data_IF_708949322711
#
_entry.id   IF_708949322711
#
_cell.length_a   1.000
_cell.length_b   1.000
_cell.length_c   1.000
_cell.angle_alpha   90.00
_cell.angle_beta   90.00
_cell.angle_gamma   90.00
#
_symmetry.space_group_name_H-M   'P 1'
#
loop_
_entity.id
_entity.type
_entity.pdbx_description
1 polymer ?
#
# COMPACT_ATOMS: atom_id res chain seq x y z
N UNK A 1 2.50 17.31 14.23
CA UNK A 1 1.89 17.23 13.41
C UNK A 1 2.22 17.75 11.91
N UNK A 2 2.33 17.12 11.27
CA UNK A 2 2.52 17.74 9.73
C UNK A 2 1.43 18.15 9.01
N UNK A 3 1.17 19.42 8.74
CA UNK A 3 0.02 19.97 7.93
C UNK A 3 0.21 19.83 6.57
N UNK A 4 -0.90 18.86 6.30
CA UNK A 4 -0.92 18.25 4.67
C UNK A 4 -2.32 18.12 4.20
N UNK A 5 -2.43 17.86 3.17
CA UNK A 5 -3.64 18.24 2.46
C UNK A 5 -4.78 16.99 2.72
N UNK A 6 -5.93 17.32 2.51
CA UNK A 6 -6.74 16.62 2.88
C UNK A 6 -7.37 15.78 1.94
N UNK A 7 -8.19 14.77 1.92
CA UNK A 7 -8.47 13.90 0.56
C UNK A 7 -9.87 14.81 0.09
N UNK A 8 -10.45 14.30 -1.32
CA UNK A 8 -11.73 14.71 -1.60
C UNK A 8 -12.61 14.40 -1.53
N UNK A 9 -13.50 14.91 -0.65
CA UNK A 9 -14.53 14.05 -0.26
C UNK A 9 -15.60 13.28 -1.35
N UNK A 10 -15.28 14.14 -2.35
CA UNK A 10 -16.52 14.29 -3.32
C UNK A 10 -16.29 13.38 -4.86
N UNK A 11 -15.72 12.38 -4.50
CA UNK A 11 -15.14 11.24 -5.30
C UNK A 11 -16.31 11.45 -6.60
N UNK A 12 -15.34 11.25 -7.88
CA UNK A 12 -15.67 11.14 -9.31
C UNK A 12 -15.54 10.04 -9.88
N UNK A 13 -16.63 9.53 -10.29
CA UNK A 13 -16.85 8.38 -11.28
C UNK A 13 -15.31 8.03 -12.29
N UNK A 14 -14.40 7.15 -12.28
CA UNK A 14 -13.47 6.90 -13.40
C UNK A 14 -14.38 7.43 -14.85
N UNK A 15 -13.53 7.55 -15.95
CA UNK A 15 -13.69 8.12 -17.10
C UNK A 15 -14.28 6.34 -17.83
N UNK A 16 -13.26 5.47 -17.70
CA UNK A 16 -13.14 3.97 -17.61
C UNK A 16 -13.49 3.36 -16.54
N UNK A 17 -14.85 2.34 -16.96
CA UNK A 17 -14.71 1.96 -15.63
C UNK A 17 -13.63 0.39 -15.28
N UNK A 18 -13.95 0.08 -14.10
CA UNK A 18 -13.40 -0.51 -13.46
C UNK A 18 -13.96 -1.91 -13.30
N UNK A 19 -12.77 -3.25 -14.19
CA UNK A 19 -13.74 -4.65 -14.10
C UNK A 19 -14.17 -5.16 -12.65
N UNK A 20 -15.65 -5.83 -12.63
CA UNK A 20 -15.56 -6.06 -11.39
C UNK A 20 -14.70 -6.95 -10.37
N UNK A 21 -14.85 -7.03 -9.25
CA UNK A 21 -14.23 -7.72 -8.52
C UNK A 21 -12.61 -6.73 -8.35
N UNK A 22 -12.66 -5.41 -8.90
CA UNK A 22 -11.80 -4.90 -8.83
C UNK A 22 -11.38 -4.74 -7.06
N UNK A 23 -10.02 -4.88 -6.95
CA UNK A 23 -9.17 -4.63 -5.59
C UNK A 23 -8.39 -3.46 -5.58
N UNK A 24 -8.57 -2.65 -4.59
CA UNK A 24 -7.70 -1.32 -3.97
C UNK A 24 -6.47 -2.35 -2.54
N UNK A 25 -5.36 -1.88 -3.11
CA UNK A 25 -4.40 -3.06 -2.30
C UNK A 25 -3.48 -1.62 -1.09
N UNK A 26 -3.97 -0.94 -1.04
CA UNK A 26 -4.06 -0.32 -0.01
C UNK A 26 -4.42 1.11 0.08
N UNK A 27 -5.46 1.20 1.12
CA UNK A 27 -6.01 2.50 1.93
C UNK A 27 -5.64 2.33 3.61
N UNK A 28 -5.77 3.82 4.06
CA UNK A 28 -5.86 3.58 5.54
C UNK A 28 -7.62 4.16 5.52
N UNK A 29 -7.70 3.89 7.24
CA UNK A 29 -8.78 4.42 8.27
C UNK A 29 -8.47 5.04 9.57
N UNK A 30 -9.32 5.86 9.69
CA UNK A 30 -9.67 6.34 11.00
C UNK A 30 -10.63 6.26 11.51
N UNK A 31 -10.75 6.16 12.98
CA UNK A 31 -11.90 6.01 13.93
C UNK A 31 -11.92 7.23 14.93
N UNK A 32 -13.07 7.38 15.63
CA UNK A 32 -13.27 8.75 16.51
C UNK A 32 -11.89 8.54 17.28
N UNK A 33 -11.14 9.61 17.59
CA UNK A 33 -9.98 9.83 18.34
C UNK A 33 -10.73 9.38 19.91
N UNK A 34 -11.88 9.11 20.60
CA UNK A 34 -12.39 8.80 21.62
C UNK A 34 -12.21 7.11 21.80
N UNK A 35 -12.40 6.75 20.88
CA UNK A 35 -12.73 5.21 20.90
C UNK A 35 -11.17 4.55 20.32
N UNK A 36 -10.76 5.23 19.45
CA UNK A 36 -9.36 5.04 18.98
C UNK A 36 -7.93 5.88 18.84
N UNK A 37 -7.75 6.24 20.65
CA UNK A 37 -6.48 7.15 20.24
C UNK A 37 -5.53 6.82 20.40
N UNK A 38 -4.90 8.06 19.44
CA UNK A 38 -3.65 7.99 18.49
C UNK A 38 -2.31 7.83 19.18
N UNK A 39 -1.62 6.97 18.70
CA UNK A 39 -0.31 6.79 19.14
C UNK A 39 0.69 8.34 19.49
N UNK A 40 1.16 8.10 20.75
CA UNK A 40 2.31 9.59 21.27
C UNK A 40 2.81 9.44 20.16
N UNK A 41 3.60 9.37 19.11
CA UNK A 41 4.29 9.14 17.55
C UNK A 41 3.64 9.28 16.18
N UNK A 42 2.16 9.43 16.50
CA UNK A 42 1.44 9.70 15.51
C UNK A 42 2.44 11.17 14.59
N UNK A 43 2.33 11.56 13.39
CA UNK A 43 3.23 12.63 12.97
C UNK A 43 2.08 13.03 11.90
N UNK A 44 0.50 12.58 11.54
CA UNK A 44 -0.41 13.27 10.85
C UNK A 44 -1.51 12.69 11.23
N UNK A 45 -2.58 13.51 11.67
CA UNK A 45 -4.43 12.30 11.69
C UNK A 45 -5.19 12.78 10.64
N UNK A 46 -6.16 12.43 10.03
CA UNK A 46 -7.40 12.04 9.37
C UNK A 46 -8.83 11.66 10.20
N UNK A 47 -9.16 12.31 11.17
CA UNK A 47 -10.40 11.80 11.59
C UNK A 47 -11.67 11.78 10.76
N UNK A 48 -11.65 11.98 9.74
CA UNK A 48 -12.84 12.04 8.22
C UNK A 48 -12.33 11.03 7.71
N UNK A 49 -11.48 9.95 8.00
CA UNK A 49 -11.56 9.49 7.09
C UNK A 49 -11.77 7.73 7.62
N UNK A 50 -12.63 7.42 7.41
CA UNK A 50 -13.55 6.57 8.22
C UNK A 50 -13.50 5.21 7.40
N UNK A 51 -14.01 4.16 7.67
CA UNK A 51 -14.42 3.23 6.76
C UNK A 51 -15.58 3.02 5.90
N UNK A 52 -16.47 4.32 6.37
CA UNK A 52 -18.05 4.50 5.74
C UNK A 52 -17.60 5.44 4.66
N UNK A 53 -16.59 6.34 5.00
CA UNK A 53 -16.32 7.26 3.86
C UNK A 53 -15.48 6.42 2.21
N UNK A 54 -14.28 5.49 3.22
CA UNK A 54 -13.37 4.68 1.93
C UNK A 54 -14.63 3.93 1.51
N UNK A 55 -15.78 2.79 2.03
CA UNK A 55 -16.45 2.35 1.43
C UNK A 55 -17.00 3.07 0.02
N UNK A 56 -17.68 4.56 0.36
CA UNK A 56 -18.57 5.29 -0.39
C UNK A 56 -17.50 5.74 -1.35
N UNK A 57 -16.45 5.71 -1.30
CA UNK A 57 -15.56 6.06 -2.32
C UNK A 57 -14.90 4.95 -3.18
N UNK A 58 -14.98 3.60 -2.49
CA UNK A 58 -15.18 2.37 -3.41
C UNK A 58 -16.10 2.47 -4.26
N UNK A 59 -17.50 2.51 -3.56
CA UNK A 59 -18.46 2.04 -3.83
C UNK A 59 -18.40 3.45 -5.71
N UNK A 60 -18.29 4.58 -5.50
CA UNK A 60 -17.93 5.36 -6.88
C UNK A 60 -16.98 4.84 -7.77
N UNK A 61 -15.89 4.54 -7.57
CA UNK A 61 -15.10 3.96 -8.30
C UNK A 61 -14.68 2.36 -8.68
N UNK A 62 -16.17 1.68 -8.23
CA UNK A 62 -16.54 0.17 -8.61
C UNK A 62 -15.61 -0.86 -8.29
N UNK A 63 -14.60 -0.62 -7.28
CA UNK A 63 -14.19 -1.11 -6.19
C UNK A 63 -14.63 -2.35 -5.56
N UNK A 64 -14.65 -3.44 -5.42
CA UNK A 64 -15.37 -4.27 -4.28
C UNK A 64 -14.45 -4.61 -3.18
N UNK A 65 -13.11 -4.59 -3.57
CA UNK A 65 -12.12 -5.79 -2.70
C UNK A 65 -11.58 -4.36 -2.34
N UNK A 66 -10.82 -4.95 -0.98
CA UNK A 66 -9.56 -3.66 -0.45
C UNK A 66 -8.72 -4.52 0.80
N UNK A 67 -7.77 -3.57 1.05
CA UNK A 67 -6.38 -4.17 2.05
C UNK A 67 -6.65 -2.43 2.76
N UNK A 68 -7.34 -2.85 3.81
CA UNK A 68 -6.88 -1.82 5.30
C UNK A 68 -5.73 -1.98 5.62
N UNK A 69 -4.20 -1.17 5.11
CA UNK A 69 -3.56 -0.73 6.17
C UNK A 69 -3.06 -0.14 7.62
N UNK A 70 -2.79 -0.82 8.13
CA UNK A 70 -2.30 -0.28 9.75
C UNK A 70 -2.12 1.23 9.15
N UNK A 71 -2.67 2.07 9.64
CA UNK A 71 -1.66 3.84 9.95
C UNK A 71 -0.90 3.79 11.03
N UNK A 72 0.26 4.58 10.65
CA UNK A 72 1.45 4.68 11.91
C UNK A 72 0.67 6.13 12.63
N UNK A 73 -0.54 6.42 12.88
CA UNK A 73 -1.16 7.48 13.73
C UNK A 73 -1.45 6.60 14.76
N UNK A 74 -1.82 5.27 14.56
CA UNK A 74 -2.25 4.23 15.71
C UNK A 74 -1.09 2.97 16.10
N UNK A 75 0.17 3.26 15.73
CA UNK A 75 1.35 2.55 15.83
C UNK A 75 0.96 0.60 16.12
N UNK A 76 0.84 0.20 16.87
CA UNK A 76 0.71 -1.23 17.16
C UNK A 76 -0.99 -1.40 18.48
N UNK A 77 -1.65 -0.56 18.25
CA UNK A 77 -3.50 -0.48 18.29
C UNK A 77 -3.73 -1.03 17.07
N UNK A 78 -3.99 -2.07 16.59
CA UNK A 78 -4.74 -2.49 15.53
C UNK A 78 -6.32 -2.42 15.54
N UNK A 79 -6.70 -1.83 16.69
CA UNK A 79 -8.30 -1.50 17.59
C UNK A 79 -9.15 -1.22 15.97
N UNK A 80 -8.87 0.29 15.79
CA UNK A 80 -9.75 0.57 14.26
C UNK A 80 -9.18 0.13 12.97
N UNK A 81 -8.18 -0.71 12.78
CA UNK A 81 -7.85 -1.55 11.85
C UNK A 81 -8.67 -2.64 11.69
N UNK A 82 -9.50 -3.45 12.93
CA UNK A 82 -9.80 -4.81 13.33
C UNK A 82 -11.64 -4.55 12.87
N UNK A 83 -11.86 -3.15 13.42
CA UNK A 83 -13.48 -2.61 13.50
C UNK A 83 -13.56 -2.51 11.96
N UNK A 84 -12.94 -1.90 11.92
CA UNK A 84 -12.87 -1.28 10.00
C UNK A 84 -13.18 -2.56 9.32
N UNK A 85 -12.34 -3.84 9.43
CA UNK A 85 -12.60 -5.16 8.30
C UNK A 85 -13.81 -5.57 8.89
N UNK A 86 -14.55 -5.42 9.77
CA UNK A 86 -15.85 -6.18 10.51
C UNK A 86 -16.71 -4.98 9.34
N UNK A 87 -16.62 -3.86 9.45
CA UNK A 87 -17.28 -3.45 9.21
C UNK A 87 -17.36 -3.59 7.38
N UNK A 88 -16.43 -3.49 6.74
CA UNK A 88 -15.87 -3.35 5.00
C UNK A 88 -16.33 -4.96 4.80
N UNK A 89 -16.55 -6.46 5.38
CA UNK A 89 -17.03 -7.43 5.61
C UNK A 89 -15.50 -8.22 4.36
N UNK A 90 -15.91 -9.41 4.30
CA UNK A 90 -15.26 -10.45 3.75
C UNK A 90 -14.53 -10.24 2.19
N UNK A 91 -14.90 -8.81 1.53
CA UNK A 91 -13.87 -9.00 0.54
C UNK A 91 -12.80 -8.23 0.62
N UNK A 92 -12.54 -7.78 2.20
CA UNK A 92 -10.82 -6.93 2.90
C UNK A 92 -10.52 -7.87 3.45
N UNK A 93 -9.33 -7.38 3.95
CA UNK A 93 -8.02 -7.89 4.17
C UNK A 93 -7.13 -6.43 4.89
N UNK A 94 -6.43 -7.13 6.34
CA UNK A 94 -5.86 -5.83 7.01
C UNK A 94 -4.21 -6.19 6.66
N UNK A 95 -3.75 -5.78 7.31
CA UNK A 95 -2.08 -5.64 6.64
C UNK A 95 -1.55 -4.56 8.36
N UNK A 96 -1.34 -4.99 8.80
CA UNK A 96 -0.57 -4.83 10.70
C UNK A 96 0.68 -3.74 10.77
N UNK A 97 0.66 -3.70 11.36
CA UNK A 97 2.28 -3.02 11.94
C UNK A 97 2.32 -4.31 12.95
N UNK A 98 3.56 -5.03 13.18
CA UNK A 98 4.41 -5.75 13.81
C UNK A 98 5.52 -5.32 14.79
N UNK A 99 5.68 -5.54 15.88
CA UNK A 99 7.36 -4.94 16.72
C UNK A 99 7.66 -6.28 17.43
N UNK A 100 8.71 -5.53 17.96
CA UNK A 100 8.84 -6.81 19.18
C UNK A 100 8.44 -7.54 20.46
N UNK A 101 7.24 -6.35 20.91
CA UNK A 101 6.56 -6.65 21.79
C UNK A 101 4.87 -7.29 21.24
N UNK A 102 4.70 -7.64 20.03
CA UNK A 102 3.37 -8.28 19.64
C UNK A 102 3.52 -9.58 20.03
N UNK A 103 2.66 -10.26 20.78
CA UNK A 103 2.70 -11.62 21.56
C UNK A 103 2.16 -12.36 20.09
N UNK A 104 2.13 -13.89 20.35
CA UNK A 104 1.81 -14.67 19.04
C UNK A 104 0.12 -14.51 19.31
N UNK A 105 -0.45 -14.78 20.53
CA UNK A 105 -1.88 -14.43 20.87
C UNK A 105 -2.20 -13.20 19.74
N UNK A 106 -1.73 -12.14 20.27
CA UNK A 106 -1.78 -10.91 18.91
C UNK A 106 -1.99 -11.39 17.72
N UNK A 107 -0.79 -12.04 17.31
CA UNK A 107 -0.88 -12.28 16.05
C UNK A 107 -1.94 -13.01 15.60
N UNK A 108 -2.27 -14.19 16.33
CA UNK A 108 -3.79 -14.95 16.06
C UNK A 108 -4.75 -14.13 16.00
N UNK A 109 -4.76 -13.12 17.00
CA UNK A 109 -6.02 -12.15 17.26
C UNK A 109 -6.27 -11.59 15.74
N UNK A 110 -5.13 -11.08 15.28
CA UNK A 110 -5.20 -10.14 14.15
C UNK A 110 -4.99 -11.14 13.16
N UNK A 111 -5.02 -12.22 13.27
CA UNK A 111 -5.08 -13.57 11.80
C UNK A 111 -6.80 -13.25 11.56
N UNK A 112 -7.61 -14.02 12.87
CA UNK A 112 -8.86 -14.25 13.25
C UNK A 112 -9.39 -13.24 12.57
N UNK A 113 -8.94 -11.64 13.04
CA UNK A 113 -9.72 -10.42 12.48
C UNK A 113 -9.36 -10.24 11.08
N UNK A 114 -8.89 -11.53 10.10
CA UNK A 114 -8.84 -10.89 8.54
C UNK A 114 -7.45 -10.08 8.24
N UNK A 115 -6.31 -10.09 9.22
CA UNK A 115 -5.34 -9.27 8.63
C UNK A 115 -4.22 -10.41 8.30
N UNK A 116 -3.87 -10.17 6.73
CA UNK A 116 -2.87 -11.35 6.18
C UNK A 116 -1.52 -10.71 6.12
N UNK A 117 -1.44 -9.75 6.52
CA UNK A 117 0.15 -8.99 6.44
C UNK A 117 1.00 -8.01 7.00
N UNK A 118 1.93 -8.29 7.13
CA UNK A 118 2.80 -7.29 8.43
C UNK A 118 3.42 -6.30 7.20
N UNK A 119 3.17 -4.52 7.31
CA UNK A 119 4.42 -3.69 6.64
C UNK A 119 5.43 -3.25 7.60
N UNK A 120 6.13 -3.11 7.26
CA UNK A 120 7.60 -2.32 7.93
C UNK A 120 7.62 -0.57 7.42
N UNK A 121 8.33 -0.05 7.82
CA UNK A 121 8.40 1.43 7.33
C UNK A 121 9.68 2.02 7.60
N UNK A 122 10.68 1.85 6.40
CA UNK A 122 12.33 2.49 6.65
C UNK A 122 12.09 3.67 6.02
N UNK A 123 11.99 4.78 7.05
CA UNK A 123 12.50 6.49 6.75
C UNK A 123 13.19 6.35 7.42
N UNK A 124 14.31 6.64 6.45
CA UNK A 124 16.03 7.50 7.00
C UNK A 124 15.59 8.62 7.52
N UNK A 125 14.66 9.69 7.43
CA UNK A 125 14.92 11.25 8.08
C UNK A 125 14.07 11.01 9.10
N UNK A 126 13.55 9.96 9.75
CA UNK A 126 13.14 10.03 10.90
C UNK A 126 13.63 9.22 12.30
N UNK A 127 14.51 8.24 11.85
CA UNK A 127 15.21 7.30 12.40
C UNK A 127 14.69 6.32 13.30
N UNK A 128 13.20 5.86 12.53
CA UNK A 128 12.65 5.06 13.08
C UNK A 128 12.54 3.67 11.69
N UNK A 129 13.44 2.85 11.51
CA UNK A 129 13.72 2.50 10.54
C UNK A 129 13.34 0.75 11.15
N UNK A 130 12.95 0.06 11.36
CA UNK A 130 13.07 -1.34 12.22
C UNK A 130 14.62 -1.75 11.76
N UNK A 131 14.87 -2.85 13.01
CA UNK A 131 16.06 -3.10 12.73
C UNK A 131 16.24 -4.67 11.91
N UNK A 132 17.38 -5.34 11.37
CA UNK A 132 17.26 -5.86 10.58
C UNK A 132 16.67 -7.11 11.64
N UNK A 133 17.27 -7.59 12.76
CA UNK A 133 16.71 -8.64 13.14
C UNK A 133 15.31 -8.61 13.68
N UNK A 134 14.56 -7.21 14.10
CA UNK A 134 12.92 -7.19 13.96
C UNK A 134 12.59 -8.14 13.20
N UNK A 135 12.97 -7.53 11.81
CA UNK A 135 12.30 -7.76 10.08
C UNK A 135 12.05 -9.02 10.35
N UNK A 136 13.69 -9.63 10.54
CA UNK A 136 13.73 -11.23 10.15
C UNK A 136 12.92 -11.66 11.11
N UNK A 137 13.11 -11.55 12.48
CA UNK A 137 11.87 -12.09 13.44
C UNK A 137 10.45 -11.84 13.10
N UNK A 138 9.92 -10.70 12.57
CA UNK A 138 8.89 -10.58 12.43
C UNK A 138 8.51 -11.48 11.01
N UNK A 139 9.52 -11.88 9.87
CA UNK A 139 8.89 -12.57 8.93
C UNK A 139 8.72 -13.91 8.67
N UNK A 140 9.45 -14.25 10.09
CA UNK A 140 9.25 -15.58 10.40
C UNK A 140 8.22 -15.70 11.45
N UNK A 141 7.61 -15.29 12.17
CA UNK A 141 6.46 -15.70 12.76
C UNK A 141 5.05 -15.34 11.60
N UNK A 142 5.17 -14.40 10.97
CA UNK A 142 4.13 -14.49 10.10
C UNK A 142 4.20 -15.05 8.81
N UNK A 143 5.01 -15.95 8.44
CA UNK A 143 5.47 -17.17 7.83
C UNK A 143 4.51 -18.20 8.05
N UNK A 144 4.38 -18.46 9.33
CA UNK A 144 3.92 -19.77 9.72
C UNK A 144 2.32 -19.13 9.58
N UNK A 145 1.58 -18.43 9.54
CA UNK A 145 0.24 -17.48 9.72
C UNK A 145 0.09 -17.68 7.72
N UNK A 146 1.18 -18.01 7.21
CA UNK A 146 0.67 -17.36 5.67
C UNK A 146 0.78 -16.05 5.15
N UNK A 147 1.06 -15.36 5.50
CA UNK A 147 0.82 -13.85 5.52
C UNK A 147 1.99 -13.40 4.84
N UNK A 148 2.04 -12.33 4.07
CA UNK A 148 2.64 -11.29 2.80
C UNK A 148 3.50 -10.61 4.15
N UNK A 149 4.54 -9.58 3.74
CA UNK A 149 5.26 -8.47 4.01
C UNK A 149 5.37 -7.72 3.46
N UNK A 150 5.59 -6.28 3.98
CA UNK A 150 4.90 -5.07 3.13
C UNK A 150 6.08 -4.02 3.60
N UNK A 151 7.20 -3.47 2.26
CA UNK A 151 8.09 -2.33 2.92
C UNK A 151 7.78 -1.16 2.38
N UNK A 152 7.53 -0.01 3.03
CA UNK A 152 8.02 1.16 2.51
C UNK A 152 8.84 1.47 3.16
N UNK A 153 9.86 2.00 2.15
CA UNK A 153 10.89 2.62 1.90
C UNK A 153 10.43 3.92 1.65
N UNK A 154 11.67 5.08 2.15
CA UNK A 154 11.49 6.76 2.18
C UNK A 154 13.03 6.94 2.24
N UNK A 155 13.41 7.62 1.16
CA UNK A 155 14.96 8.59 1.53
C UNK A 155 15.85 7.38 1.72
N UNK A 156 15.93 6.08 1.51
CA UNK A 156 16.72 5.17 1.30
C UNK A 156 16.83 4.36 -0.13
N UNK A 157 18.10 4.03 -0.20
CA UNK A 157 18.46 3.10 -1.04
C UNK A 157 17.80 1.87 -0.90
N UNK A 158 17.58 1.24 -2.36
CA UNK A 158 16.81 -0.03 -1.90
C UNK A 158 18.30 -0.94 -1.83
N UNK A 159 19.18 -0.73 -1.94
CA UNK A 159 20.97 -1.69 -2.37
C UNK A 159 21.23 -1.36 -0.68
N UNK A 160 21.08 -0.78 0.04
CA UNK A 160 21.38 -0.69 1.32
C UNK A 160 20.43 -1.60 2.45
N UNK A 161 19.57 -1.72 1.75
CA UNK A 161 18.65 -2.59 2.62
C UNK A 161 18.91 -4.28 2.45
N UNK A 162 19.66 -4.79 3.23
CA UNK A 162 20.30 -6.37 2.90
C UNK A 162 19.30 -7.36 3.02
N UNK A 163 18.18 -6.78 4.21
CA UNK A 163 17.10 -7.85 4.38
C UNK A 163 16.04 -7.99 3.33
N UNK A 164 16.19 -7.08 2.70
CA UNK A 164 14.87 -7.76 1.11
C UNK A 164 15.30 -8.79 0.54
N UNK A 165 17.24 -9.17 0.59
CA UNK A 165 17.60 -10.41 0.10
C UNK A 165 17.14 -11.90 0.83
N UNK A 166 17.05 -11.81 2.18
CA UNK A 166 16.92 -12.55 2.90
C UNK A 166 15.09 -13.10 2.95
N UNK A 167 14.10 -12.78 2.28
CA UNK A 167 12.91 -12.89 1.91
C UNK A 167 12.52 -14.08 1.07
N UNK A 168 11.90 -15.12 1.77
CA UNK A 168 11.49 -16.21 0.88
C UNK A 168 10.13 -16.19 0.81
N UNK A 169 9.06 -15.56 1.79
CA UNK A 169 7.76 -15.54 1.47
C UNK A 169 7.37 -13.97 0.15
N UNK A 170 6.05 -14.30 0.11
CA UNK A 170 5.22 -13.11 -0.58
C UNK A 170 5.71 -11.88 0.50
N UNK A 171 6.14 -10.78 -0.86
CA UNK A 171 6.32 -9.81 -0.12
C UNK A 171 6.08 -8.56 -1.10
N UNK A 172 5.80 -6.86 -0.88
CA UNK A 172 5.36 -6.32 -1.56
C UNK A 172 6.17 -4.82 -1.24
N UNK A 173 6.91 -4.34 -2.37
CA UNK A 173 7.73 -3.08 -2.14
C UNK A 173 6.74 -1.92 -2.79
N UNK A 174 6.33 -0.48 -1.73
CA UNK A 174 5.48 0.03 -1.85
C UNK A 174 5.37 1.34 -2.69
N UNK A 175 4.05 1.65 -3.53
CA UNK A 175 4.51 2.88 -3.91
C UNK A 175 5.20 3.05 -4.81
N UNK A 176 5.89 2.39 -6.04
CA UNK A 176 7.19 2.09 -6.71
C UNK A 176 8.12 1.53 -6.33
N UNK A 177 8.50 1.60 -4.83
CA UNK A 177 9.63 1.80 -4.62
C UNK A 177 10.13 3.41 -4.59
N UNK A 178 11.42 3.42 -3.79
CA UNK A 178 11.80 4.76 -3.37
C UNK A 178 12.41 5.36 -4.70
N UNK A 179 11.73 5.38 -5.70
CA UNK A 179 12.27 5.74 -7.19
C UNK A 179 12.82 7.50 -7.05
N UNK A 180 14.11 7.89 -7.60
CA UNK A 180 14.18 8.84 -7.75
C UNK A 180 13.64 9.50 -9.46
N UNK A 181 12.49 9.91 -9.66
CA UNK A 181 12.35 10.23 -10.73
C UNK A 181 13.10 11.34 -11.67
N UNK A 182 13.84 11.97 -11.09
CA UNK A 182 15.17 12.73 -11.96
C UNK A 182 15.56 11.82 -12.58
N UNK A 183 15.99 10.48 -12.41
CA UNK A 183 16.96 9.60 -13.16
C UNK A 183 16.07 8.80 -14.05
N UNK A 184 14.98 8.97 -14.36
CA UNK A 184 13.76 7.84 -14.92
C UNK A 184 14.27 6.26 -15.13
N UNK A 185 14.12 6.01 -15.98
CA UNK A 185 14.35 4.24 -16.01
C UNK A 185 15.61 3.84 -15.59
N UNK A 186 16.34 4.67 -15.76
CA UNK A 186 18.11 4.41 -15.16
C UNK A 186 18.39 4.58 -14.04
N UNK A 187 17.17 5.09 -13.30
CA UNK A 187 17.19 4.70 -11.43
C UNK A 187 17.41 3.43 -11.19
N UNK A 188 18.46 3.66 -10.17
CA UNK A 188 19.40 2.15 -9.48
C UNK A 188 17.98 1.26 -8.75
N UNK A 189 17.35 2.54 -7.97
CA UNK A 189 15.99 1.40 -7.47
C UNK A 189 14.99 1.01 -8.05
N UNK A 190 14.76 1.62 -9.36
CA UNK A 190 13.86 1.18 -10.44
C UNK A 190 14.23 -0.43 -10.91
N UNK A 191 15.94 -0.21 -11.40
CA UNK A 191 16.23 -1.56 -11.63
C UNK A 191 16.28 -2.66 -10.27
N UNK A 192 16.68 -2.09 -9.17
CA UNK A 192 16.16 -2.90 -7.91
C UNK A 192 14.86 -3.83 -8.01
N UNK A 193 13.87 -2.77 -7.93
CA UNK A 193 12.51 -3.59 -7.51
C UNK A 193 12.51 -4.69 -8.70
N UNK A 194 13.36 -4.21 -10.09
CA UNK A 194 12.98 -4.92 -11.19
C UNK A 194 13.61 -6.51 -10.76
N UNK A 195 14.51 -6.21 -10.71
CA UNK A 195 15.37 -7.69 -9.66
C UNK A 195 14.74 -8.44 -8.70
N UNK A 196 14.32 -7.61 -8.22
CA UNK A 196 13.51 -8.06 -6.78
C UNK A 196 12.03 -9.16 -7.78
N UNK A 197 11.13 -8.69 -8.51
CA UNK A 197 10.33 -9.10 -9.27
C UNK A 197 10.66 -10.39 -9.85
N UNK A 198 11.93 -10.34 -10.51
CA UNK A 198 12.05 -11.77 -11.24
C UNK A 198 12.72 -12.65 -10.41
N UNK A 199 12.66 -12.49 -8.69
CA UNK A 199 12.76 -13.59 -7.76
C UNK A 199 11.43 -14.19 -7.78
N UNK A 200 10.13 -13.83 -8.08
CA UNK A 200 9.28 -14.45 -8.29
C UNK A 200 8.30 -14.93 -7.13
N UNK A 201 8.89 -14.42 -5.37
CA UNK A 201 7.93 -14.24 -4.37
C UNK A 201 7.96 -12.74 -4.52
N UNK A 202 8.25 -11.61 -5.03
CA UNK A 202 7.59 -10.44 -4.77
C UNK A 202 7.22 -9.78 -5.97
N UNK A 203 6.27 -8.61 -5.28
CA UNK A 203 5.36 -7.82 -5.96
C UNK A 203 5.84 -6.45 -5.62
N UNK A 204 5.04 -5.21 -6.40
CA UNK A 204 5.03 -4.24 -6.20
C UNK A 204 4.02 -3.36 -6.22
N UNK A 205 3.76 -2.49 -5.79
CA UNK A 205 2.84 -1.57 -5.82
C UNK A 205 3.02 -0.51 -6.55
N UNK A 206 2.37 0.15 -7.54
CA UNK A 206 2.19 1.34 -8.65
C UNK A 206 1.08 2.27 -7.76
N UNK A 207 1.43 2.44 -6.97
CA UNK A 207 0.94 4.01 -6.55
C UNK A 207 1.55 5.42 -6.20
N UNK A 208 0.74 6.12 -6.11
CA UNK A 208 1.38 7.52 -5.50
C UNK A 208 2.23 8.51 -6.59
N UNK A 209 1.63 8.07 -7.98
CA UNK A 209 2.70 8.66 -9.24
C UNK A 209 2.24 9.98 -8.87
N UNK A 210 1.19 10.29 -9.29
CA UNK A 210 0.73 11.90 -8.99
C UNK A 210 1.51 12.79 -8.24
N UNK A 211 1.81 12.37 -7.07
CA UNK A 211 2.49 13.27 -5.74
C UNK A 211 3.96 12.88 -6.15
N UNK A 212 5.02 12.24 -7.12
CA UNK A 212 6.18 11.63 -7.30
C UNK A 212 6.60 12.45 -8.31
N UNK A 213 5.65 12.40 -9.67
CA UNK A 213 5.86 12.73 -11.14
C UNK A 213 7.02 14.23 -10.90
N UNK A 214 7.76 14.41 -11.63
CA UNK A 214 7.97 15.59 -12.20
C UNK A 214 7.94 16.14 -13.16
N UNK A 215 6.53 15.83 -13.82
CA UNK A 215 6.72 16.19 -15.39
C UNK A 215 5.18 16.71 -15.06
N UNK A 216 4.66 16.51 -13.63
CA UNK A 216 3.15 16.92 -13.55
C UNK A 216 1.95 16.18 -14.55
N UNK A 217 0.91 16.72 -14.45
CA UNK A 217 -0.15 15.72 -15.07
C UNK A 217 -0.07 16.01 -16.27
N UNK A 218 -0.22 15.00 -17.51
CA UNK A 218 -0.62 13.31 -17.06
C UNK A 218 0.18 12.50 -15.97
N UNK A 219 1.23 12.52 -15.96
CA UNK A 219 1.87 12.08 -15.38
C UNK A 219 2.79 11.01 -16.00
N UNK A 220 3.47 11.35 -17.02
CA UNK A 220 3.94 10.41 -17.75
C UNK A 220 5.33 9.65 -17.91
N UNK A 221 5.81 9.91 -16.76
CA UNK A 221 6.97 9.47 -15.90
C UNK A 221 6.91 8.95 -15.17
N UNK A 222 5.62 8.40 -14.31
CA UNK A 222 4.44 7.88 -13.74
C UNK A 222 4.26 6.69 -13.95
N UNK A 223 3.46 6.36 -15.31
CA UNK A 223 3.49 5.73 -16.33
C UNK A 223 4.66 5.07 -17.26
N UNK A 224 5.78 5.43 -17.26
CA UNK A 224 6.97 4.49 -17.94
C UNK A 224 7.13 3.91 -17.03
N UNK A 225 7.30 4.45 -15.45
CA UNK A 225 7.85 2.74 -14.28
C UNK A 225 6.67 2.13 -14.37
N UNK A 226 5.37 2.45 -14.13
CA UNK A 226 4.36 1.37 -14.19
C UNK A 226 4.34 0.39 -15.56
N UNK A 227 4.51 1.09 -16.45
CA UNK A 227 4.64 -0.28 -17.94
C UNK A 227 6.07 -0.61 -17.43
N UNK A 228 6.82 -0.48 -16.89
CA UNK A 228 8.24 -1.17 -16.81
C UNK A 228 8.01 -2.39 -15.81
N UNK A 229 7.68 -1.93 -14.84
CA UNK A 229 7.10 -3.19 -13.78
C UNK A 229 6.23 -4.07 -14.77
N UNK A 230 5.35 -3.40 -14.69
CA UNK A 230 4.22 -4.78 -15.27
C UNK A 230 4.43 -5.59 -16.82
N UNK A 231 5.56 -4.61 -17.47
CA UNK A 231 6.38 -5.72 -18.72
C UNK A 231 7.62 -6.60 -17.99
N UNK A 232 8.18 -6.25 -17.23
CA UNK A 232 8.72 -7.27 -16.24
C UNK A 232 8.40 -8.22 -15.60
N UNK A 233 7.14 -8.01 -14.60
CA UNK A 233 6.65 -9.02 -13.94
C UNK A 233 5.33 -9.00 -13.68
N UNK A 234 4.49 -9.17 -15.24
CA UNK A 234 2.68 -8.82 -14.85
C UNK A 234 1.41 -9.69 -14.09
N UNK A 235 2.46 -10.68 -13.36
CA UNK A 235 1.87 -11.27 -12.15
C UNK A 235 2.11 -10.68 -10.96
N UNK A 236 2.99 -9.79 -10.84
CA UNK A 236 3.51 -9.31 -9.66
C UNK A 236 3.61 -7.84 -9.10
N UNK A 237 2.58 -6.90 -9.78
CA UNK A 237 1.88 -5.66 -10.00
C UNK A 237 0.49 -5.61 -9.71
N UNK A 238 0.61 -4.48 -8.07
CA UNK A 238 -0.44 -4.42 -7.39
C UNK A 238 -0.81 -2.88 -7.83
N UNK A 239 -2.13 -2.29 -7.66
CA UNK A 239 -2.41 -0.93 -7.32
C UNK A 239 -3.11 -0.61 -6.23
N UNK A 240 -3.05 0.52 -5.72
CA UNK A 240 -3.75 1.37 -4.53
C UNK A 240 -4.15 2.89 -4.67
N UNK A 241 -5.13 3.21 -4.29
CA UNK A 241 -5.67 4.53 -3.88
C UNK A 241 -4.66 5.55 -3.26
N UNK A 242 -3.98 4.61 -2.16
CA UNK A 242 -3.48 4.90 -1.28
C UNK A 242 -4.54 6.33 -0.02
N UNK A 243 -5.69 5.98 -0.52
CA UNK A 243 -6.43 6.56 0.56
C UNK A 243 -5.77 6.58 1.59
N UNK A 244 -6.54 7.69 2.64
CA UNK A 244 -6.79 9.01 1.99
C UNK A 244 -5.46 9.51 1.99
N UNK A 245 -4.80 10.05 1.37
CA UNK A 245 -3.50 10.12 1.48
C UNK A 245 -2.07 11.05 2.30
N UNK A 246 -2.18 10.08 3.05
CA UNK A 246 -1.48 10.63 4.31
C UNK A 246 -0.14 11.59 3.58
N UNK A 247 0.28 12.26 4.40
CA UNK A 247 1.39 13.40 3.90
C UNK A 247 1.71 13.60 3.09
N UNK A 248 0.68 13.91 1.83
CA UNK A 248 0.23 14.24 0.38
C UNK A 248 0.59 16.13 0.78
N UNK A 249 1.08 16.53 -0.18
CA UNK A 249 1.27 18.22 -0.05
C UNK A 249 1.14 18.87 -1.48
N UNK A 250 0.44 19.45 -1.12
CA UNK A 250 -0.22 20.27 -2.79
C UNK A 250 -1.43 20.03 -3.01
N UNK A 251 -1.99 19.21 -4.45
CA UNK A 251 -3.43 19.41 -4.75
C UNK A 251 -3.32 17.83 -4.61
N UNK A 252 -4.34 17.36 -3.87
CA UNK A 252 -4.89 15.90 -3.76
C UNK A 252 -5.35 15.66 -4.93
N UNK A 253 -5.30 14.20 -6.17
CA UNK A 253 -6.22 14.61 -7.08
C UNK A 253 -7.44 13.46 -6.45
N UNK A 254 -8.56 14.12 -6.77
CA UNK A 254 -10.00 13.51 -6.89
C UNK A 254 -9.45 11.40 -7.11
N UNK A 255 -9.71 10.66 -6.34
CA UNK A 255 -9.61 9.27 -6.65
C UNK A 255 -10.13 9.09 -8.12
N UNK A 256 -11.20 9.24 -8.51
CA UNK A 256 -11.34 8.51 -10.20
C UNK A 256 -10.90 8.96 -10.33
N UNK A 257 -9.38 10.55 -10.72
CA UNK A 257 -8.55 10.17 -11.58
C UNK A 257 -7.61 9.38 -11.40
N UNK A 258 -6.65 8.79 -10.42
CA UNK A 258 -6.44 8.05 -9.93
C UNK A 258 -6.44 6.86 -10.63
N UNK A 259 -7.88 6.47 -10.71
CA UNK A 259 -8.09 5.39 -11.93
C UNK A 259 -7.94 5.44 -12.88
N UNK A 260 -7.85 6.91 -13.48
CA UNK A 260 -7.98 7.11 -14.99
C UNK A 260 -6.41 6.75 -15.47
N UNK A 261 -5.35 7.26 -14.61
CA UNK A 261 -3.80 7.13 -14.34
C UNK A 261 -3.63 5.25 -14.58
N UNK A 262 -4.15 5.10 -13.57
CA UNK A 262 -4.21 3.23 -13.87
C UNK A 262 -4.63 2.58 -14.95
N UNK A 263 -5.52 3.14 -15.72
CA UNK A 263 -5.39 2.79 -17.04
C UNK A 263 -4.43 3.51 -18.15
N UNK A 264 -3.66 4.09 -17.51
CA UNK A 264 -2.43 4.61 -18.35
C UNK A 264 -0.77 3.67 -17.89
N UNK A 265 -1.78 3.08 -16.64
CA UNK A 265 -0.49 2.10 -16.54
C UNK A 265 -0.54 0.90 -17.25
N UNK A 266 -1.91 0.28 -16.88
CA UNK A 266 -2.05 -0.63 -17.48
C UNK A 266 -3.20 -0.85 -18.78
N UNK A 267 -3.02 -0.13 -20.23
CA UNK A 267 -3.69 0.15 -21.40
C UNK A 267 -4.46 -1.25 -22.08
N UNK A 268 -3.70 -2.11 -21.70
CA UNK A 268 -4.12 -3.90 -22.46
C UNK A 268 -5.21 -4.42 -20.82
N UNK A 269 -6.74 -4.75 -21.35
CA UNK A 269 -7.21 -5.40 -20.55
C UNK A 269 -6.97 -6.50 -19.50
N UNK A 270 -6.25 -7.20 -20.26
CA UNK A 270 -5.57 -8.29 -19.35
C UNK A 270 -4.31 -8.06 -18.76
N UNK A 271 -3.66 -7.27 -18.86
CA UNK A 271 -2.74 -6.08 -17.85
C UNK A 271 -3.58 -5.57 -16.52
N UNK A 272 -4.73 -5.11 -16.95
CA UNK A 272 -5.43 -4.04 -16.08
C UNK A 272 -6.36 -5.19 -14.60
N UNK A 273 -6.31 -6.21 -15.52
CA UNK A 273 -7.34 -7.64 -14.81
C UNK A 273 -6.14 -8.19 -13.87
N UNK A 274 -5.13 -7.97 -13.97
CA UNK A 274 -3.80 -8.78 -13.08
C UNK A 274 -3.93 -7.96 -12.34
N UNK A 275 -3.46 -6.90 -12.46
CA UNK A 275 -2.87 -5.58 -11.56
C UNK A 275 -4.62 -5.46 -10.55
N UNK A 276 -5.19 -5.93 -11.23
CA UNK A 276 -6.82 -5.20 -10.11
C UNK A 276 -7.79 -6.77 -9.75
N UNK A 277 -7.15 -7.87 -10.26
CA UNK A 277 -7.93 -9.17 -9.65
C UNK A 277 -6.95 -10.00 -9.28
N UNK A 278 -6.12 -10.55 -10.61
CA UNK A 278 -5.35 -11.92 -10.37
C UNK A 278 -4.48 -11.98 -9.40
N UNK A 279 -3.85 -10.98 -9.23
CA UNK A 279 -2.76 -10.51 -8.62
C UNK A 279 -2.95 -10.48 -6.85
N UNK A 280 -3.80 -9.26 -6.84
CA UNK A 280 -4.04 -9.30 -5.30
C UNK A 280 -5.11 -10.88 -5.02
N UNK A 281 -6.13 -11.04 -6.03
CA UNK A 281 -6.72 -12.27 -5.35
C UNK A 281 -5.67 -13.57 -4.80
N UNK A 282 -4.49 -13.77 -5.88
CA UNK A 282 -3.53 -14.61 -5.26
C UNK A 282 -2.94 -14.34 -3.91
N UNK A 283 -2.25 -13.02 -4.03
CA UNK A 283 -1.62 -12.35 -2.82
C UNK A 283 -2.36 -12.24 -1.62
N UNK A 284 -3.50 -11.57 -1.72
CA UNK A 284 -4.35 -11.43 -0.30
C UNK A 284 -5.70 -12.34 0.20
N UNK A 285 -5.68 -13.30 -0.89
CA UNK A 285 -7.05 -14.14 -1.04
C UNK A 285 -8.13 -13.16 -0.62
N UNK A 286 -8.82 -12.73 -1.24
CA UNK A 286 -9.73 -11.74 -1.90
C UNK A 286 -10.50 -12.13 -3.12
#
# INVERSE_FOLDING_TARGET
>A
MKDYSHFDPDTVAPQIPLPAGACDSQIHVFGDPEAYPYSPRAAYLAPDATIEAALKMHSVLGIEKGIVVQSTAYGTDHRALLDALAVAGPGYRGCGVVDDDTTDEELARLHEGGVRGARFNFHGTLGHAPSADLVRRTIARVAELGWYVKFHVNGLPLAELDVLDDVTGPAVIDHFGPLDYSQGLQDANFGRVRELLGRGNWYVMVSNGDRRSQLGSPYDDAAAYARGYIATAPERVLWGTDWPHPLHTGVVPNDGHLVDLLHRYAPDEAELRRVLLDNPAELFGV
#
